data_IF_655041992010
#
_entry.id   IF_655041992010
#
_cell.length_a   1.000
_cell.length_b   1.000
_cell.length_c   1.000
_cell.angle_alpha   90.00
_cell.angle_beta   90.00
_cell.angle_gamma   90.00
#
_symmetry.space_group_name_H-M   'P 1'
#
loop_
_entity.id
_entity.type
_entity.pdbx_description
1 polymer ?
#
# COMPACT_ATOMS: atom_id res chain seq x y z
N UNK A 1 8.89 -14.25 -33.28
CA UNK A 1 8.03 -13.12 -32.44
C UNK A 1 7.60 -13.68 -30.82
N UNK A 2 7.64 -14.49 -30.53
CA UNK A 2 7.02 -14.63 -29.21
C UNK A 2 8.58 -14.30 -27.81
N UNK A 3 9.73 -15.09 -28.93
CA UNK A 3 11.07 -14.62 -27.96
C UNK A 3 11.25 -13.40 -27.90
N UNK A 4 10.72 -12.60 -29.14
CA UNK A 4 10.85 -10.67 -28.66
C UNK A 4 9.67 -10.28 -27.89
N UNK A 5 9.00 -10.83 -28.27
CA UNK A 5 8.03 -10.46 -26.87
C UNK A 5 8.38 -10.47 -25.48
N UNK A 6 8.93 -11.88 -25.66
CA UNK A 6 9.16 -12.29 -24.21
C UNK A 6 10.10 -11.45 -23.47
N UNK A 7 11.49 -11.12 -24.34
CA UNK A 7 12.75 -10.84 -23.96
C UNK A 7 11.86 -8.61 -23.59
N UNK A 8 10.91 -8.17 -24.54
CA UNK A 8 10.07 -7.44 -24.10
C UNK A 8 9.71 -6.86 -23.09
N UNK A 9 8.99 -8.29 -22.45
CA UNK A 9 8.05 -7.99 -21.18
C UNK A 9 9.20 -7.85 -20.22
N UNK A 10 10.18 -9.27 -20.69
CA UNK A 10 11.31 -8.82 -19.40
C UNK A 10 11.97 -6.99 -18.80
N UNK A 11 12.23 -6.71 -20.26
CA UNK A 11 11.74 -5.13 -19.82
C UNK A 11 11.87 -4.47 -19.63
N UNK A 12 10.23 -4.63 -19.57
CA UNK A 12 9.09 -3.69 -19.13
C UNK A 12 9.34 -4.23 -17.70
N UNK A 13 9.14 -5.16 -17.14
CA UNK A 13 9.56 -5.43 -15.49
C UNK A 13 10.76 -5.11 -14.93
N UNK A 14 11.44 -5.31 -16.01
CA UNK A 14 12.79 -4.37 -14.83
C UNK A 14 12.88 -3.07 -14.73
N UNK A 15 12.34 -2.35 -16.14
CA UNK A 15 11.72 -0.74 -15.31
C UNK A 15 10.28 -0.49 -14.99
N UNK A 16 10.02 -1.70 -14.10
CA UNK A 16 8.92 -1.57 -13.08
C UNK A 16 7.31 -1.30 -13.51
N UNK A 17 7.15 -1.45 -14.65
CA UNK A 17 6.32 -1.06 -15.43
C UNK A 17 4.81 -2.45 -15.62
N UNK A 18 4.06 -1.95 -15.06
CA UNK A 18 2.99 -3.01 -15.03
C UNK A 18 2.40 -3.63 -16.83
N UNK A 19 2.47 -5.00 -16.74
CA UNK A 19 2.22 -5.60 -18.30
C UNK A 19 1.23 -5.90 -18.00
N UNK A 20 -0.23 -5.91 -18.60
CA UNK A 20 -1.71 -6.15 -18.64
C UNK A 20 -1.38 -7.65 -19.89
N UNK A 21 -2.42 -8.42 -19.73
CA UNK A 21 -3.13 -9.48 -20.77
C UNK A 21 -3.27 -8.35 -22.06
N UNK A 22 -4.09 -7.76 -22.54
CA UNK A 22 -4.66 -6.72 -23.63
C UNK A 22 -3.09 -5.92 -24.12
N UNK A 23 -1.77 -5.41 -23.01
CA UNK A 23 -0.86 -5.07 -23.66
C UNK A 23 0.24 -6.18 -24.29
N UNK A 24 0.34 -7.49 -23.44
CA UNK A 24 0.58 -8.27 -24.37
C UNK A 24 0.31 -8.81 -25.69
N UNK A 25 -1.22 -8.90 -25.37
CA UNK A 25 -1.71 -9.22 -27.24
C UNK A 25 -1.37 -8.25 -28.06
N UNK A 26 -1.55 -6.63 -27.46
CA UNK A 26 -1.42 -5.48 -28.41
C UNK A 26 0.26 -6.18 -28.94
N UNK A 27 0.90 -5.47 -28.42
CA UNK A 27 2.35 -5.68 -28.68
C UNK A 27 3.06 -6.96 -29.37
N UNK A 28 1.95 -8.38 -29.41
CA UNK A 28 2.38 -9.77 -30.17
C UNK A 28 1.71 -8.79 -31.77
N UNK A 29 0.60 -8.42 -31.86
CA UNK A 29 0.25 -8.52 -33.38
C UNK A 29 1.37 -7.34 -33.81
N UNK A 30 1.99 -6.51 -33.50
CA UNK A 30 2.28 -5.24 -33.89
C UNK A 30 3.93 -6.01 -34.18
N UNK A 31 4.03 -7.02 -33.25
CA UNK A 31 6.06 -7.83 -33.54
C UNK A 31 6.12 -8.78 -34.59
N UNK A 32 4.21 -9.26 -34.73
CA UNK A 32 4.20 -10.08 -35.91
C UNK A 32 3.68 -9.26 -37.07
N UNK A 33 3.36 -8.26 -37.19
CA UNK A 33 2.92 -7.53 -38.74
C UNK A 33 4.40 -6.98 -39.04
N UNK A 34 5.15 -6.51 -37.77
CA UNK A 34 6.66 -6.29 -37.99
C UNK A 34 7.39 -7.36 -38.43
N UNK A 35 7.31 -8.64 -37.96
CA UNK A 35 8.22 -9.61 -38.61
C UNK A 35 7.29 -10.70 -39.25
N UNK A 36 6.26 -10.39 -40.28
CA UNK A 36 5.46 -11.01 -41.09
C UNK A 36 5.68 -12.72 -40.73
N UNK A 37 5.72 -13.26 -39.25
CA UNK A 37 6.08 -14.75 -38.90
C UNK A 37 4.78 -15.66 -39.44
N UNK A 38 3.52 -15.26 -39.02
CA UNK A 38 2.57 -15.65 -38.78
C UNK A 38 1.19 -14.59 -39.72
N UNK A 39 1.18 -15.37 -41.33
CA UNK A 39 -0.55 -14.96 -41.77
C UNK A 39 -1.70 -15.01 -41.11
N UNK A 40 -1.90 -14.14 -40.63
CA UNK A 40 -3.66 -14.06 -40.21
C UNK A 40 -3.43 -14.70 -38.78
N UNK A 41 -2.67 -14.14 -38.13
CA UNK A 41 -2.12 -13.91 -36.45
C UNK A 41 -3.22 -13.53 -35.56
N UNK A 42 -3.79 -14.37 -34.49
CA UNK A 42 -4.44 -14.00 -33.58
C UNK A 42 -4.31 -13.80 -32.58
N UNK A 43 -4.08 -12.95 -31.57
CA UNK A 43 -3.07 -13.04 -30.32
C UNK A 43 -4.65 -13.24 -29.24
N UNK A 44 -5.27 -13.83 -29.82
CA UNK A 44 -6.63 -14.75 -28.92
C UNK A 44 -6.40 -15.09 -27.25
N UNK A 45 -6.76 -15.29 -26.72
CA UNK A 45 -6.97 -15.97 -24.73
C UNK A 45 -6.57 -16.69 -24.88
N UNK A 46 -6.87 -17.99 -25.72
CA UNK A 46 -5.72 -19.15 -25.65
C UNK A 46 -4.48 -19.23 -26.07
N UNK A 47 -4.11 -18.40 -27.05
CA UNK A 47 -2.85 -18.09 -27.16
C UNK A 47 -2.04 -16.70 -25.82
N UNK A 48 -2.82 -16.00 -25.61
CA UNK A 48 -1.57 -15.34 -24.24
C UNK A 48 -1.63 -16.21 -23.52
N UNK A 49 -2.81 -17.38 -23.07
CA UNK A 49 -2.30 -18.58 -22.07
C UNK A 49 -1.44 -19.39 -22.30
N UNK A 50 -1.50 -19.54 -23.57
CA UNK A 50 -0.24 -21.07 -23.74
C UNK A 50 1.24 -20.05 -24.40
N UNK A 51 1.37 -18.71 -24.09
CA UNK A 51 2.33 -17.98 -24.12
C UNK A 51 2.66 -17.70 -22.97
N UNK A 52 2.27 -17.32 -21.94
CA UNK A 52 1.93 -17.00 -20.56
C UNK A 52 3.08 -18.37 -19.84
N UNK A 53 2.24 -19.47 -19.97
CA UNK A 53 2.43 -20.44 -19.94
C UNK A 53 3.93 -21.63 -20.04
N UNK A 54 4.29 -20.93 -21.62
CA UNK A 54 5.34 -21.43 -22.12
C UNK A 54 6.81 -20.87 -21.68
N UNK A 55 6.10 -19.52 -21.26
CA UNK A 55 7.54 -18.57 -20.28
C UNK A 55 7.26 -18.73 -19.10
N UNK A 56 6.49 -19.14 -17.96
CA UNK A 56 6.61 -19.07 -16.94
C UNK A 56 6.07 -17.80 -16.41
N UNK A 57 5.14 -16.95 -17.14
CA UNK A 57 4.64 -15.72 -16.86
C UNK A 57 3.48 -15.50 -15.73
N UNK A 58 3.25 -15.16 -14.90
CA UNK A 58 2.15 -15.46 -13.73
C UNK A 58 1.64 -14.11 -13.23
N UNK A 59 0.53 -14.26 -12.95
CA UNK A 59 -0.27 -12.47 -12.89
C UNK A 59 -0.22 -12.55 -11.12
N UNK A 60 0.23 -11.98 -10.72
CA UNK A 60 0.23 -10.92 -9.61
C UNK A 60 -0.25 -9.95 -9.00
N UNK A 61 -0.52 -9.93 -7.83
CA UNK A 61 -1.04 -8.59 -7.25
C UNK A 61 0.23 -7.64 -7.36
N UNK A 62 0.36 -6.32 -7.26
CA UNK A 62 1.29 -5.38 -6.94
C UNK A 62 1.01 -4.91 -5.72
N UNK A 63 1.73 -5.64 -4.76
CA UNK A 63 1.78 -5.20 -2.86
C UNK A 63 2.88 -4.71 -2.49
N UNK A 64 3.23 -3.71 -1.51
CA UNK A 64 3.78 -3.37 -0.98
C UNK A 64 4.40 -1.78 -1.61
N UNK A 65 5.09 -0.95 -1.14
CA UNK A 65 5.55 0.33 -1.33
C UNK A 65 7.04 0.04 -1.23
N UNK A 66 7.61 -1.09 -1.75
CA UNK A 66 8.75 -0.99 -1.87
C UNK A 66 9.91 -0.47 -3.12
N UNK A 67 8.93 0.00 -3.53
CA UNK A 67 9.41 0.92 -5.06
C UNK A 67 9.32 2.48 -4.84
N UNK A 68 8.63 2.62 -3.69
CA UNK A 68 8.20 4.12 -3.38
C UNK A 68 8.95 4.30 -1.97
N UNK A 69 10.16 3.52 -1.35
CA UNK A 69 10.66 3.53 -0.46
C UNK A 69 12.06 4.42 -0.94
N UNK A 70 12.58 5.38 -0.56
CA UNK A 70 14.08 6.07 -1.21
C UNK A 70 14.90 5.67 0.17
N UNK A 71 15.57 4.53 0.14
CA UNK A 71 16.67 3.92 0.59
C UNK A 71 17.94 5.32 1.08
N UNK A 72 18.04 5.82 0.47
CA UNK A 72 18.98 7.07 0.36
C UNK A 72 18.48 8.00 1.82
N UNK A 73 16.95 8.20 1.77
CA UNK A 73 16.53 9.20 3.11
C UNK A 73 16.67 8.79 4.42
N UNK A 74 16.76 7.25 4.37
CA UNK A 74 16.31 6.75 5.80
C UNK A 74 17.75 6.74 6.44
N UNK A 75 18.93 6.64 6.02
CA UNK A 75 20.01 7.51 7.07
C UNK A 75 20.38 8.91 7.17
N UNK A 76 20.06 9.81 6.77
CA UNK A 76 19.64 11.46 6.98
C UNK A 76 18.33 11.37 7.97
N UNK A 77 17.48 10.66 7.87
CA UNK A 77 16.25 10.36 8.45
C UNK A 77 16.87 10.03 10.13
N UNK A 78 16.95 9.05 10.08
CA UNK A 78 17.46 8.00 11.31
C UNK A 78 18.29 8.98 12.37
N UNK A 79 19.84 9.89 12.11
CA UNK A 79 21.00 11.02 11.97
C UNK A 79 20.01 12.07 13.12
N UNK A 80 19.04 12.66 12.16
CA UNK A 80 18.13 13.84 12.49
C UNK A 80 17.08 13.70 13.57
N UNK A 81 16.69 12.25 13.85
CA UNK A 81 15.60 11.64 14.95
C UNK A 81 16.76 11.45 16.05
N UNK A 82 17.82 10.86 16.23
CA UNK A 82 19.07 10.69 16.99
C UNK A 82 19.29 11.92 17.69
N UNK A 83 19.55 12.73 16.70
CA UNK A 83 19.94 14.26 16.98
C UNK A 83 19.13 15.02 17.78
N UNK A 84 17.56 14.81 17.73
CA UNK A 84 16.49 15.68 18.11
C UNK A 84 16.18 14.84 19.81
N UNK A 85 16.62 14.19 19.34
CA UNK A 85 16.38 12.78 20.96
C UNK A 85 17.36 13.71 22.18
N UNK A 86 18.41 13.35 21.79
CA UNK A 86 20.01 13.76 22.41
C UNK A 86 19.65 15.00 22.77
N UNK A 87 19.58 16.29 21.97
CA UNK A 87 19.23 17.72 21.84
C UNK A 87 18.32 17.81 22.96
N UNK A 88 17.41 17.00 23.12
CA UNK A 88 15.80 17.50 23.52
C UNK A 88 15.95 16.54 25.40
N UNK A 89 17.12 15.66 25.72
CA UNK A 89 16.49 14.80 26.84
C UNK A 89 16.00 13.51 26.85
N UNK A 90 15.49 13.05 25.31
CA UNK A 90 14.20 12.77 25.05
C UNK A 90 13.61 11.45 25.76
N UNK A 91 13.30 10.82 26.45
CA UNK A 91 13.28 9.02 27.16
C UNK A 91 12.32 8.86 26.41
N UNK A 92 12.05 7.27 26.64
CA UNK A 92 11.68 6.32 25.67
C UNK A 92 9.96 6.32 25.59
N UNK A 93 9.56 7.01 27.07
CA UNK A 93 7.88 6.99 26.99
C UNK A 93 7.43 8.39 26.39
N UNK A 94 8.44 9.25 26.11
CA UNK A 94 8.01 11.00 25.16
C UNK A 94 8.14 10.65 23.89
N UNK A 95 8.53 9.31 23.08
CA UNK A 95 8.71 8.97 21.53
C UNK A 95 7.55 8.60 21.19
N UNK A 96 7.03 8.93 20.86
CA UNK A 96 5.62 8.87 19.90
C UNK A 96 5.77 8.34 18.21
N UNK A 97 4.77 7.01 17.94
CA UNK A 97 4.81 6.51 16.91
C UNK A 97 3.28 6.70 16.18
N UNK A 98 2.90 6.85 15.25
CA UNK A 98 1.63 7.37 15.07
C UNK A 98 1.42 6.90 13.16
N UNK A 99 0.50 6.09 13.21
CA UNK A 99 -0.21 5.36 11.80
C UNK A 99 -1.61 5.62 11.63
N UNK A 100 -2.24 5.28 10.39
CA UNK A 100 -3.39 5.37 10.09
C UNK A 100 -3.79 4.41 9.33
N UNK A 101 -4.12 3.33 9.91
CA UNK A 101 -4.74 1.99 9.62
C UNK A 101 -6.75 2.25 9.18
N UNK A 102 -7.01 1.06 7.99
CA UNK A 102 -7.88 0.83 7.43
C UNK A 102 -8.24 -0.47 7.88
N UNK A 103 -9.65 -0.21 8.69
CA UNK A 103 -10.11 -1.47 9.16
C UNK A 103 -11.77 -1.23 8.03
N UNK A 104 -11.30 -2.61 6.83
CA UNK A 104 -12.75 -2.89 6.10
C UNK A 104 -13.75 -4.10 6.71
N UNK A 105 -14.95 -4.10 7.15
CA UNK A 105 -16.09 -5.20 7.50
C UNK A 105 -16.90 -5.20 7.17
N UNK A 106 -17.42 -4.96 5.35
CA UNK A 106 -18.63 -5.36 4.11
C UNK A 106 -17.82 -5.17 3.18
N UNK A 107 -16.80 -6.18 2.95
CA UNK A 107 -16.05 -6.08 1.26
C UNK A 107 -16.56 -7.39 0.57
N UNK A 108 -17.32 -7.21 -0.06
CA UNK A 108 -17.38 -8.86 -0.95
C UNK A 108 -17.17 -9.04 -1.85
N UNK A 109 -16.60 -10.27 -2.27
CA UNK A 109 -16.22 -10.95 -3.59
C UNK A 109 -16.17 -9.69 -5.04
N UNK A 110 -15.49 -9.47 -5.56
CA UNK A 110 -15.82 -8.71 -6.76
C UNK A 110 -16.35 -9.99 -7.96
N UNK A 111 -15.79 -11.32 -7.46
CA UNK A 111 -16.06 -12.18 -8.74
C UNK A 111 -16.94 -13.25 -8.16
N UNK A 112 -18.33 -13.59 -8.76
CA UNK A 112 -19.06 -14.69 -8.24
C UNK A 112 -19.04 -16.20 -8.95
N UNK A 113 -19.04 -17.26 -8.81
CA UNK A 113 -19.19 -18.24 -9.90
C UNK A 113 -20.44 -18.12 -10.53
N UNK A 114 -21.06 -18.10 -11.93
CA UNK A 114 -22.48 -18.21 -12.69
C UNK A 114 -22.88 -19.49 -13.03
N UNK A 115 -23.73 -20.02 -13.27
CA UNK A 115 -24.38 -20.95 -14.18
C UNK A 115 -23.95 -20.81 -15.72
N UNK A 116 -23.94 -21.78 -16.31
CA UNK A 116 -22.95 -21.78 -17.51
C UNK A 116 -24.46 -21.32 -18.56
N UNK A 117 -24.93 -21.16 -18.05
CA UNK A 117 -27.08 -20.75 -19.38
C UNK A 117 -26.95 -19.41 -18.58
N UNK A 118 -25.87 -18.53 -17.57
CA UNK A 118 -26.49 -17.11 -17.00
C UNK A 118 -24.91 -16.39 -18.22
N UNK A 119 -25.48 -15.72 -18.75
CA UNK A 119 -24.88 -14.03 -19.59
C UNK A 119 -24.39 -13.68 -18.90
N UNK A 120 -24.58 -12.85 -17.83
CA UNK A 120 -23.99 -12.08 -16.79
C UNK A 120 -24.41 -12.18 -15.44
N UNK A 121 -23.42 -11.81 -14.69
CA UNK A 121 -23.84 -11.87 -13.20
C UNK A 121 -23.97 -10.69 -12.36
N UNK A 122 -25.19 -10.15 -12.29
CA UNK A 122 -25.78 -8.82 -12.27
C UNK A 122 -25.62 -9.03 -10.76
N UNK A 123 -24.70 -7.83 -10.27
CA UNK A 123 -24.09 -7.77 -8.90
C UNK A 123 -25.13 -6.41 -8.12
N UNK A 124 -24.69 -6.27 -6.82
CA UNK A 124 -25.35 -4.70 -6.61
C UNK A 124 -23.49 -4.41 -6.21
N UNK A 125 -23.50 -3.13 -6.54
CA UNK A 125 -22.41 -1.89 -5.89
C UNK A 125 -21.63 -2.38 -4.62
N UNK A 126 -20.85 -3.32 -4.39
CA UNK A 126 -20.11 -3.32 -3.36
C UNK A 126 -19.73 -1.93 -2.87
N UNK A 127 -20.98 -2.26 -0.98
CA UNK A 127 -20.87 -1.15 0.14
C UNK A 127 -19.59 -1.55 0.67
N UNK A 128 -18.03 -1.16 0.33
CA UNK A 128 -16.75 -1.49 1.05
C UNK A 128 -16.57 -0.38 1.91
N UNK A 129 -17.07 -0.36 3.35
CA UNK A 129 -17.77 0.17 4.53
C UNK A 129 -16.00 0.14 5.32
N UNK A 130 -15.42 1.70 5.40
CA UNK A 130 -13.89 1.18 5.97
C UNK A 130 -14.07 2.33 7.32
N UNK A 131 -13.76 1.57 8.22
CA UNK A 131 -13.24 2.56 9.17
C UNK A 131 -11.94 3.23 9.48
N UNK A 132 -11.45 4.44 9.24
CA UNK A 132 -10.18 4.98 9.42
C UNK A 132 -9.73 5.25 10.39
N UNK A 133 -8.67 4.72 11.13
CA UNK A 133 -8.28 4.97 12.87
C UNK A 133 -6.78 5.05 12.84
N UNK A 134 -6.27 6.55 13.67
CA UNK A 134 -5.09 6.44 13.74
C UNK A 134 -4.58 5.81 14.99
N UNK A 135 -3.31 4.62 14.81
CA UNK A 135 -2.55 4.08 16.29
C UNK A 135 -2.00 4.84 16.55
N UNK A 136 -1.57 5.16 17.68
CA UNK A 136 -0.71 5.94 18.58
C UNK A 136 0.10 5.09 19.76
N UNK A 137 1.46 5.28 19.87
CA UNK A 137 1.86 4.08 20.97
C UNK A 137 3.43 4.91 21.46
N UNK A 138 3.78 4.97 22.52
CA UNK A 138 5.19 5.55 23.01
C UNK A 138 6.20 4.06 22.42
N UNK A 139 7.44 4.51 22.37
CA UNK A 139 8.63 4.26 21.84
C UNK A 139 8.86 2.67 23.15
N UNK A 140 8.64 2.56 24.27
CA UNK A 140 8.32 1.51 25.31
C UNK A 140 7.44 0.64 25.35
N UNK A 141 6.13 0.90 24.36
CA UNK A 141 4.53 0.20 24.23
C UNK A 141 4.00 0.69 25.82
N UNK A 142 4.15 1.32 27.02
CA UNK A 142 3.34 1.36 28.01
C UNK A 142 2.53 2.20 28.15
N UNK A 143 2.26 3.32 26.77
CA UNK A 143 1.37 4.16 27.07
C UNK A 143 0.66 3.92 25.02
N UNK A 144 -0.54 3.36 25.39
CA UNK A 144 -1.30 3.44 24.25
C UNK A 144 -2.73 4.18 23.86
N UNK A 145 -2.16 5.76 23.28
CA UNK A 145 -3.20 6.26 22.84
C UNK A 145 -4.51 5.47 22.17
N UNK A 146 -5.63 5.92 22.83
CA UNK A 146 -7.08 5.37 22.23
C UNK A 146 -7.24 5.61 20.94
N UNK A 147 -7.45 4.88 19.88
CA UNK A 147 -7.90 5.02 18.69
C UNK A 147 -8.72 5.93 18.53
N UNK A 148 -8.13 7.16 17.82
CA UNK A 148 -8.74 8.09 16.75
C UNK A 148 -9.89 7.45 15.57
N UNK A 149 -11.09 7.14 15.79
CA UNK A 149 -11.43 6.83 14.28
C UNK A 149 -12.62 7.59 14.00
N UNK A 150 -12.39 8.28 12.80
CA UNK A 150 -13.78 8.50 12.00
C UNK A 150 -14.48 7.67 11.12
N UNK A 151 -15.82 8.09 10.75
CA UNK A 151 -16.33 7.62 9.99
C UNK A 151 -16.19 7.84 8.32
N UNK A 152 -14.81 8.80 8.19
CA UNK A 152 -14.56 9.27 7.08
C UNK A 152 -13.46 9.75 6.74
N UNK A 153 -12.58 10.10 6.38
CA UNK A 153 -10.94 10.59 6.17
C UNK A 153 -10.39 11.36 7.64
N UNK A 154 -9.77 10.38 8.31
CA UNK A 154 -9.15 11.17 9.30
C UNK A 154 -8.42 12.70 8.90
N UNK A 155 -8.51 14.04 9.49
CA UNK A 155 -8.16 15.23 9.12
C UNK A 155 -7.27 15.66 10.47
N UNK A 156 -5.88 15.13 9.57
CA UNK A 156 -4.59 15.34 11.11
C UNK A 156 -4.14 16.60 10.81
N UNK A 157 -5.18 17.70 10.81
CA UNK A 157 -3.97 18.99 10.40
C UNK A 157 -4.92 20.04 11.81
N UNK A 158 -5.41 19.45 12.60
CA UNK A 158 -5.73 20.17 14.19
C UNK A 158 -4.78 20.87 15.22
N UNK A 159 -4.70 21.63 15.42
CA UNK A 159 -4.16 22.69 16.26
C UNK A 159 -3.71 21.51 17.70
N UNK A 160 -2.22 21.57 18.08
CA UNK A 160 -1.95 20.59 19.40
C UNK A 160 -0.88 19.84 19.19
N UNK A 161 -0.04 19.63 17.97
CA UNK A 161 1.03 18.79 17.70
C UNK A 161 2.13 20.01 17.37
N UNK A 162 2.89 20.46 18.80
CA UNK A 162 4.00 21.14 18.63
C UNK A 162 5.80 19.82 17.96
N UNK A 163 6.18 20.40 16.96
CA UNK A 163 7.59 19.83 16.74
C UNK A 163 7.07 18.47 15.88
N UNK A 164 6.31 18.69 14.83
CA UNK A 164 5.70 17.29 14.04
C UNK A 164 7.19 16.96 12.71
N UNK A 165 8.16 16.38 13.20
CA UNK A 165 8.50 15.68 12.01
C UNK A 165 8.12 14.78 10.91
N UNK A 166 7.73 15.75 9.87
CA UNK A 166 6.93 15.69 8.91
C UNK A 166 7.81 15.13 7.55
N UNK A 167 7.67 13.67 7.08
CA UNK A 167 8.64 12.97 5.58
C UNK A 167 7.13 13.66 4.97
N UNK A 168 7.39 14.09 3.74
CA UNK A 168 6.78 13.99 2.50
C UNK A 168 5.95 12.85 1.85
N UNK A 169 6.00 12.06 2.72
CA UNK A 169 5.34 10.44 2.74
C UNK A 169 4.35 10.66 4.48
N UNK A 170 2.79 10.79 3.72
CA UNK A 170 1.78 10.80 5.42
C UNK A 170 2.63 10.61 7.01
N UNK A 171 3.25 10.80 7.44
CA UNK A 171 3.57 10.11 8.76
C UNK A 171 3.89 11.50 9.72
N UNK A 172 3.37 12.19 10.60
CA UNK A 172 3.77 12.59 11.37
C UNK A 172 4.09 12.09 12.91
N UNK A 173 5.42 12.51 12.98
CA UNK A 173 5.51 12.51 14.87
C UNK A 173 4.96 13.20 15.76
N UNK A 174 4.36 13.25 16.79
CA UNK A 174 4.04 13.86 17.88
C UNK A 174 4.86 13.95 18.82
N UNK A 175 5.75 15.09 19.23
CA UNK A 175 6.30 15.43 20.34
C UNK A 175 5.89 15.71 21.23
N UNK A 176 5.45 15.51 22.24
CA UNK A 176 4.76 16.11 23.54
C UNK A 176 6.09 16.56 24.85
N UNK A 177 5.69 17.71 24.73
CA UNK A 177 6.85 18.68 26.10
C UNK A 177 5.92 18.03 27.53
N UNK A 178 4.73 16.99 27.68
CA UNK A 178 4.27 17.22 28.87
C UNK A 178 5.28 15.70 29.29
N UNK A 179 5.06 16.28 30.80
CA UNK A 179 5.42 14.68 31.40
C UNK A 179 4.61 13.63 31.66
N UNK A 180 4.66 12.38 31.57
CA UNK A 180 3.55 11.55 31.97
C UNK A 180 3.00 12.08 33.31
N UNK A 181 1.32 11.98 33.34
CA UNK A 181 0.52 12.67 34.15
C UNK A 181 0.98 11.18 35.89
N UNK A 182 1.19 11.72 36.57
CA UNK A 182 1.79 11.80 38.04
C UNK A 182 0.52 10.36 37.90
N UNK A 183 0.84 8.90 38.60
CA UNK A 183 -0.34 7.89 39.45
C UNK A 183 -0.79 9.05 40.31
N UNK A 184 -2.35 9.29 39.60
CA UNK A 184 -3.31 9.72 40.82
C UNK A 184 -3.89 8.09 41.57
N UNK A 185 -3.25 8.07 42.90
CA UNK A 185 -3.64 7.89 43.84
C UNK A 185 -4.91 7.27 43.53
N UNK A 186 -5.55 5.92 43.99
CA UNK A 186 -6.64 4.98 43.84
C UNK A 186 -7.59 5.92 45.43
N UNK A 187 -8.53 7.03 44.81
CA UNK A 187 -9.60 6.97 46.29
C UNK A 187 -11.14 7.14 45.26
N UNK A 188 -11.33 5.53 45.90
CA UNK A 188 -13.26 6.16 46.14
C UNK A 188 -14.13 6.89 45.34
N UNK A 189 -14.95 6.72 44.96
CA UNK A 189 -16.29 6.62 45.04
C UNK A 189 -17.62 5.39 45.15
N UNK A 190 -18.13 5.08 45.65
CA UNK A 190 -19.68 4.78 45.70
C UNK A 190 -20.09 4.55 44.35
#
# INVERSE_FOLDING_TARGET
>A
MENSLYKWFLKQRENHVPVSGEVLKQRARLLNEKMKETENFVASDGWLERFKTRYGIRLLSISGEKLSAQPQLVQPFKEKLMKTITELDLRMEQIYNADVSGLYWKMLPEKTYTASFEKSAPGRKPENQRITFLACTNANGSHKIKPLSDNGQLDISGEGVENVMTTDLTFGYALTNEAPPDSMSSSNFI
#
